data_IF_017892241124
#
_entry.id   IF_017892241124
#
_cell.length_a   1.000
_cell.length_b   1.000
_cell.length_c   1.000
_cell.angle_alpha   90.00
_cell.angle_beta   90.00
_cell.angle_gamma   90.00
#
_symmetry.space_group_name_H-M   'P 1'
#
loop_
_entity.id
_entity.type
_entity.pdbx_description
1 polymer ?
#
# COMPACT_ATOMS: atom_id res chain seq x y z
N UNK A 1 7.06 -7.82 -31.31
CA UNK A 1 6.89 -7.16 -29.74
C UNK A 1 7.46 -8.67 -28.76
N UNK A 2 7.91 -8.80 -27.68
CA UNK A 2 8.29 -9.80 -27.06
C UNK A 2 7.31 -8.86 -25.37
N UNK A 3 6.96 -9.74 -24.82
CA UNK A 3 6.19 -9.80 -23.78
C UNK A 3 7.20 -10.33 -22.47
N UNK A 4 8.15 -9.20 -21.88
CA UNK A 4 8.54 -9.75 -20.86
C UNK A 4 7.77 -10.18 -19.03
N UNK A 5 7.86 -10.74 -18.70
CA UNK A 5 7.32 -11.05 -17.20
C UNK A 5 7.87 -11.67 -15.84
N UNK A 6 8.18 -11.77 -14.66
CA UNK A 6 8.40 -12.38 -13.68
C UNK A 6 7.31 -13.27 -13.64
N UNK A 7 7.69 -14.73 -13.19
CA UNK A 7 7.26 -15.77 -12.78
C UNK A 7 7.73 -16.20 -11.44
N UNK A 8 7.10 -16.86 -10.80
CA UNK A 8 7.64 -17.37 -9.41
C UNK A 8 8.78 -18.62 -10.01
N UNK A 9 9.89 -19.11 -9.15
CA UNK A 9 10.65 -20.31 -9.67
C UNK A 9 9.87 -21.72 -9.00
N UNK A 10 10.24 -22.43 -8.97
CA UNK A 10 9.26 -23.95 -8.87
C UNK A 10 9.80 -24.43 -7.38
N UNK A 11 10.98 -23.70 -6.72
CA UNK A 11 11.14 -23.87 -5.24
C UNK A 11 9.70 -22.96 -4.24
N UNK A 12 9.97 -23.85 -3.31
CA UNK A 12 8.51 -22.93 -2.22
C UNK A 12 8.93 -21.47 -1.80
N UNK A 13 8.53 -20.65 -1.67
CA UNK A 13 8.87 -19.16 -1.43
C UNK A 13 8.86 -19.19 0.27
N UNK A 14 9.77 -19.11 1.02
CA UNK A 14 10.10 -19.29 2.21
C UNK A 14 10.81 -17.90 2.80
N UNK A 15 9.98 -17.45 4.18
CA UNK A 15 10.92 -16.26 4.29
C UNK A 15 10.77 -15.32 3.68
N UNK A 16 11.99 -14.46 3.85
CA UNK A 16 12.07 -12.88 2.90
C UNK A 16 12.08 -13.51 1.11
N UNK A 17 11.65 -13.27 0.40
CA UNK A 17 11.75 -13.84 -0.79
C UNK A 17 13.63 -13.03 -1.26
N UNK A 18 13.78 -14.14 -1.84
CA UNK A 18 15.33 -13.50 -2.66
C UNK A 18 15.26 -13.41 -3.84
N UNK A 19 16.29 -12.70 -4.49
CA UNK A 19 16.32 -12.39 -5.91
C UNK A 19 16.23 -13.60 -7.05
N UNK A 20 16.88 -15.39 -6.81
CA UNK A 20 16.31 -16.06 -7.27
C UNK A 20 14.62 -16.88 -6.55
N UNK A 21 13.98 -16.11 -6.24
CA UNK A 21 12.77 -16.86 -5.97
C UNK A 21 12.04 -16.59 -7.72
N UNK A 22 12.70 -15.99 -8.00
CA UNK A 22 11.80 -15.05 -9.32
C UNK A 22 12.28 -15.46 -10.67
N UNK A 23 11.71 -15.91 -11.75
CA UNK A 23 12.32 -16.23 -12.92
C UNK A 23 11.71 -14.76 -13.82
N UNK A 24 12.93 -14.37 -14.63
CA UNK A 24 12.69 -13.19 -15.73
C UNK A 24 12.02 -14.19 -17.00
N UNK A 25 11.24 -14.06 -17.91
CA UNK A 25 10.89 -14.52 -18.17
C UNK A 25 10.30 -13.85 -19.94
N UNK A 26 10.65 -14.71 -21.32
CA UNK A 26 9.77 -13.89 -22.24
C UNK A 26 8.42 -14.60 -22.83
N UNK A 27 7.76 -14.13 -23.52
CA UNK A 27 6.86 -14.83 -24.71
C UNK A 27 6.52 -13.61 -25.56
N UNK A 28 5.16 -14.64 -26.28
CA UNK A 28 4.54 -13.92 -27.30
C UNK A 28 3.59 -12.68 -26.44
N UNK A 29 3.05 -11.40 -27.00
CA UNK A 29 2.19 -10.51 -26.47
C UNK A 29 1.38 -11.20 -26.77
N UNK A 30 -0.25 -11.51 -25.68
CA UNK A 30 -1.02 -12.01 -25.96
C UNK A 30 -2.03 -11.35 -26.73
N UNK A 31 -2.90 -11.66 -27.47
CA UNK A 31 -4.12 -11.61 -28.25
C UNK A 31 -5.16 -11.49 -27.57
N UNK A 32 -5.88 -10.21 -27.49
CA UNK A 32 -7.29 -10.15 -26.88
C UNK A 32 -8.74 -10.93 -27.74
N UNK A 33 -9.03 -11.98 -26.64
CA UNK A 33 -10.67 -12.51 -27.66
C UNK A 33 -11.72 -11.34 -27.32
N UNK A 34 -13.13 -12.27 -28.29
CA UNK A 34 -14.21 -11.12 -27.55
C UNK A 34 -14.18 -11.30 -25.56
N UNK A 35 -14.55 -10.17 -25.62
CA UNK A 35 -15.11 -9.13 -24.73
C UNK A 35 -13.62 -9.35 -23.58
N UNK A 36 -12.06 -9.47 -24.00
CA UNK A 36 -10.99 -8.70 -23.72
C UNK A 36 -10.69 -7.89 -24.11
N UNK A 37 -9.39 -7.05 -23.28
CA UNK A 37 -8.35 -6.39 -23.97
C UNK A 37 -7.23 -6.27 -23.69
N UNK A 38 -6.33 -5.92 -24.51
CA UNK A 38 -4.40 -6.04 -24.50
C UNK A 38 -4.24 -4.61 -23.69
N UNK A 39 -3.90 -4.85 -23.02
CA UNK A 39 -3.22 -4.19 -21.72
C UNK A 39 -1.53 -3.63 -21.73
N UNK A 40 -1.32 -2.72 -21.89
CA UNK A 40 0.76 -2.24 -21.49
C UNK A 40 0.58 -1.54 -20.35
N UNK A 41 1.51 -2.63 -19.39
CA UNK A 41 1.77 -1.87 -18.01
C UNK A 41 2.99 -0.48 -18.10
N UNK A 42 2.27 0.31 -17.62
CA UNK A 42 2.68 1.25 -17.09
C UNK A 42 3.34 1.72 -15.68
N UNK A 43 2.56 1.39 -14.99
CA UNK A 43 3.16 1.18 -13.45
C UNK A 43 2.55 -0.59 -12.48
N UNK A 44 3.71 -0.75 -12.12
CA UNK A 44 3.04 -1.84 -11.31
C UNK A 44 3.31 -1.53 -9.54
N UNK A 45 2.44 -2.13 -8.80
CA UNK A 45 2.38 -1.91 -7.43
C UNK A 45 2.90 -2.85 -7.13
N UNK A 46 3.41 -2.69 -5.99
CA UNK A 46 4.16 -3.13 -4.89
C UNK A 46 3.41 -3.28 -3.57
N UNK A 47 3.18 -4.32 -3.01
CA UNK A 47 2.30 -4.36 -1.75
C UNK A 47 2.86 -5.48 -0.76
N UNK A 48 2.88 -5.52 0.10
CA UNK A 48 3.49 -6.85 1.30
C UNK A 48 2.51 -7.53 1.27
N UNK A 49 1.19 -7.65 0.69
CA UNK A 49 0.05 -8.85 0.93
C UNK A 49 0.54 -9.64 -0.47
N UNK A 50 1.64 -9.63 -1.33
CA UNK A 50 1.27 -9.71 -2.59
C UNK A 50 2.59 -11.39 -2.38
N UNK A 51 3.13 -11.07 -0.96
CA UNK A 51 4.45 -12.13 -0.59
C UNK A 51 3.40 -13.40 -0.17
N UNK A 52 1.95 -13.02 0.28
CA UNK A 52 1.02 -13.89 0.47
C UNK A 52 0.49 -15.22 -0.57
N UNK A 53 0.47 -13.92 -1.77
CA UNK A 53 0.41 -14.67 -2.83
C UNK A 53 1.03 -15.32 -3.36
N UNK A 54 2.28 -15.24 -3.28
CA UNK A 54 3.48 -15.69 -3.71
C UNK A 54 3.65 -17.37 -3.09
N UNK A 55 3.91 -17.23 -2.37
CA UNK A 55 3.25 -18.45 -0.82
C UNK A 55 2.57 -19.46 -1.29
N UNK A 56 1.39 -19.10 -1.30
CA UNK A 56 0.24 -19.50 -1.65
C UNK A 56 -0.02 -19.56 -2.79
N UNK A 57 1.06 -19.32 -3.87
CA UNK A 57 0.78 -19.48 -5.74
C UNK A 57 -0.45 -19.93 -6.39
N UNK A 58 -0.97 -17.79 -5.48
CA UNK A 58 -2.26 -17.69 -6.04
C UNK A 58 -2.02 -17.61 -7.68
N UNK A 59 -3.41 -18.21 -8.31
CA UNK A 59 -3.52 -17.82 -9.55
C UNK A 59 -3.29 -18.89 -10.81
N UNK A 60 -2.80 -18.86 -11.82
CA UNK A 60 -3.07 -19.76 -12.90
C UNK A 60 -0.88 -20.26 -12.86
N UNK A 61 -0.95 -21.00 -12.93
CA UNK A 61 0.20 -21.70 -13.12
C UNK A 61 0.86 -20.74 -14.28
N UNK A 62 2.45 -20.77 -14.19
CA UNK A 62 3.49 -20.02 -14.94
C UNK A 62 3.02 -18.55 -15.64
N UNK A 63 1.98 -18.09 -14.49
CA UNK A 63 1.21 -16.55 -14.40
C UNK A 63 2.52 -15.74 -14.20
N UNK A 64 2.34 -14.33 -14.78
CA UNK A 64 2.86 -13.27 -14.00
C UNK A 64 2.75 -13.21 -12.70
N UNK A 65 3.96 -13.12 -11.89
CA UNK A 65 3.59 -12.84 -10.09
C UNK A 65 2.52 -11.43 -9.89
N UNK A 66 1.38 -11.82 -8.96
CA UNK A 66 -0.23 -11.31 -9.36
C UNK A 66 0.50 -9.41 -8.47
N UNK A 67 -0.10 -8.46 -8.95
CA UNK A 67 0.24 -7.47 -8.95
C UNK A 67 -1.02 -6.22 -9.20
N UNK A 68 -1.38 -5.52 -8.90
CA UNK A 68 -2.33 -4.12 -9.39
C UNK A 68 -1.55 -3.43 -10.22
N UNK A 69 -2.11 -3.03 -11.30
CA UNK A 69 -1.54 -2.20 -12.16
C UNK A 69 -2.25 -0.83 -12.64
N UNK A 70 -1.45 0.21 -13.09
CA UNK A 70 -1.88 1.08 -13.92
C UNK A 70 -1.24 0.65 -15.37
N UNK A 71 -2.15 0.59 -16.13
CA UNK A 71 -2.06 0.00 -17.96
C UNK A 71 -2.70 0.83 -18.64
N UNK A 72 -2.24 1.15 -20.04
CA UNK A 72 -2.70 1.53 -21.02
C UNK A 72 -3.45 0.79 -21.71
N UNK A 73 -4.44 0.68 -22.53
CA UNK A 73 -5.01 -0.19 -23.54
C UNK A 73 -4.56 0.06 -24.86
N UNK A 74 -3.98 -0.82 -25.42
CA UNK A 74 -3.48 -1.15 -26.43
C UNK A 74 -4.69 -1.71 -27.94
N UNK A 75 -5.22 -2.33 -27.26
CA UNK A 75 -6.33 -3.06 -28.51
C UNK A 75 -7.49 -3.49 -27.37
N UNK A 76 -9.02 -3.36 -27.59
CA UNK A 76 -9.95 -3.72 -27.04
C UNK A 76 -11.08 -4.28 -28.02
N UNK A 77 -11.58 -5.50 -27.56
CA UNK A 77 -12.77 -6.44 -27.72
C UNK A 77 -13.86 -6.03 -26.43
N UNK A 78 -13.79 -5.26 -25.84
CA UNK A 78 -14.57 -5.33 -24.40
C UNK A 78 -15.00 -3.95 -24.54
N UNK A 79 -16.38 -4.22 -24.43
CA UNK A 79 -17.31 -3.18 -24.22
C UNK A 79 -17.08 -2.22 -23.44
N UNK A 80 -17.15 -0.67 -23.31
CA UNK A 80 -17.02 -0.27 -22.65
C UNK A 80 -15.07 0.75 -22.71
N UNK A 81 -14.62 -0.30 -23.20
CA UNK A 81 -12.98 0.10 -23.16
C UNK A 81 -12.78 0.39 -24.61
N UNK A 82 -11.87 1.13 -24.65
CA UNK A 82 -11.26 1.57 -26.29
C UNK A 82 -9.66 1.51 -25.69
N UNK A 83 -8.92 1.35 -26.74
CA UNK A 83 -7.63 1.69 -27.18
C UNK A 83 -6.96 3.19 -26.84
N UNK A 84 -6.22 3.32 -26.32
CA UNK A 84 -5.60 4.87 -25.75
C UNK A 84 -6.53 4.71 -24.18
N UNK A 85 -7.19 4.51 -23.50
CA UNK A 85 -8.15 4.75 -22.28
C UNK A 85 -6.72 3.57 -21.40
N UNK A 86 -6.95 4.99 -20.42
CA UNK A 86 -6.07 4.54 -19.06
C UNK A 86 -6.92 3.69 -17.96
N UNK A 87 -6.22 2.28 -17.82
CA UNK A 87 -7.10 1.54 -16.62
C UNK A 87 -6.36 0.58 -15.17
N UNK A 88 -7.02 0.92 -14.55
CA UNK A 88 -6.63 0.12 -13.17
C UNK A 88 -6.91 -1.38 -13.70
N UNK A 89 -5.91 -2.04 -13.31
CA UNK A 89 -6.46 -3.67 -13.39
C UNK A 89 -5.02 -4.49 -12.54
N UNK A 90 -5.12 -5.63 -12.97
CA UNK A 90 -4.53 -6.85 -12.24
C UNK A 90 -2.91 -7.49 -13.11
N UNK A 91 -2.47 -6.68 -14.40
CA UNK A 91 -1.88 -6.96 -14.99
C UNK A 91 -0.41 -8.18 -14.53
N UNK A 92 -0.21 -8.21 -13.14
CA UNK A 92 0.99 -8.58 -12.63
C UNK A 92 2.29 -7.90 -12.84
N UNK A 93 3.72 -8.78 -12.48
CA UNK A 93 4.73 -8.67 -13.18
C UNK A 93 5.29 -8.86 -14.35
N UNK A 94 4.45 -7.65 -14.95
CA UNK A 94 4.59 -8.13 -16.73
C UNK A 94 4.34 -6.67 -17.39
N UNK A 95 5.29 -6.37 -18.63
CA UNK A 95 4.61 -5.50 -19.86
C UNK A 95 3.60 -5.45 -20.14
N UNK A 96 3.04 -6.46 -20.58
CA UNK A 96 1.69 -6.87 -21.68
C UNK A 96 0.91 -7.88 -20.63
N UNK A 97 -0.37 -7.37 -20.66
CA UNK A 97 -1.22 -8.44 -19.98
C UNK A 97 -2.71 -8.51 -20.86
N UNK A 98 -3.74 -9.19 -20.75
CA UNK A 98 -5.07 -9.45 -20.89
C UNK A 98 -6.21 -8.99 -20.26
N UNK A 99 -6.73 -8.21 -20.12
CA UNK A 99 -7.94 -7.97 -19.05
C UNK A 99 -9.15 -8.47 -19.24
N UNK A 100 -10.52 -8.72 -18.97
CA UNK A 100 -11.63 -8.68 -19.32
C UNK A 100 -12.12 -10.61 -19.17
N UNK A 101 -13.26 -10.66 -19.73
CA UNK A 101 -13.73 -12.05 -19.44
C UNK A 101 -12.90 -13.08 -19.77
N UNK A 102 -13.11 -14.02 -18.53
CA UNK A 102 -12.18 -15.09 -18.57
C UNK A 102 -10.14 -14.80 -17.89
N UNK A 103 -10.02 -13.75 -17.70
CA UNK A 103 -9.20 -13.58 -17.31
C UNK A 103 -8.92 -13.36 -15.39
N UNK A 104 -8.19 -14.34 -14.72
CA UNK A 104 -7.78 -14.49 -13.45
C UNK A 104 -7.82 -13.07 -12.82
N UNK A 105 -8.17 -12.94 -11.97
CA UNK A 105 -7.75 -11.90 -10.83
C UNK A 105 -9.22 -11.92 -9.28
N UNK A 106 -8.28 -11.44 -8.53
CA UNK A 106 -8.92 -11.68 -7.23
C UNK A 106 -10.29 -10.98 -7.07
N UNK A 107 -11.55 -11.32 -6.85
CA UNK A 107 -13.13 -10.76 -7.33
C UNK A 107 -13.35 -9.40 -6.96
N UNK A 108 -12.69 -8.51 -5.78
CA UNK A 108 -12.77 -7.35 -5.60
C UNK A 108 -12.05 -6.69 -6.21
N UNK A 109 -11.20 -7.01 -7.08
CA UNK A 109 -9.98 -5.94 -8.06
C UNK A 109 -10.08 -6.06 -9.40
N UNK A 110 -11.69 -5.35 -9.55
CA UNK A 110 -12.22 -5.13 -10.85
C UNK A 110 -11.53 -3.81 -11.73
N UNK A 111 -11.10 -4.06 -13.02
CA UNK A 111 -10.97 -3.16 -13.87
C UNK A 111 -11.70 -1.98 -14.00
N UNK A 112 -11.30 -1.01 -14.04
CA UNK A 112 -11.92 0.21 -14.10
C UNK A 112 -11.12 1.35 -14.92
N UNK A 113 -12.09 2.22 -15.57
CA UNK A 113 -11.08 3.69 -15.76
C UNK A 113 -10.49 4.70 -15.42
N UNK A 114 -9.61 4.62 -15.92
CA UNK A 114 -9.30 5.83 -14.92
C UNK A 114 -9.25 7.36 -15.94
N UNK A 115 -9.27 8.58 -15.44
CA UNK A 115 -9.62 9.61 -15.63
C UNK A 115 -8.36 10.45 -15.57
N UNK A 116 -7.25 11.02 -16.36
CA UNK A 116 -6.18 11.87 -16.20
C UNK A 116 -6.07 13.15 -15.53
N UNK A 117 -7.23 13.48 -15.57
CA UNK A 117 -7.86 14.84 -15.55
C UNK A 117 -7.96 14.92 -14.16
N UNK A 118 -8.10 14.42 -12.93
CA UNK A 118 -9.15 14.06 -11.95
C UNK A 118 -7.33 14.09 -11.21
N UNK A 119 -6.08 13.42 -11.77
CA UNK A 119 -4.47 13.99 -11.05
C UNK A 119 -3.85 12.48 -11.67
N UNK A 120 -2.53 12.43 -10.97
CA UNK A 120 -1.57 11.93 -11.81
C UNK A 120 -2.67 9.91 -11.73
N UNK A 121 -2.27 9.46 -12.95
CA UNK A 121 -2.72 7.98 -12.92
C UNK A 121 -1.98 6.92 -12.40
N UNK A 122 -0.80 7.40 -11.47
CA UNK A 122 -0.54 6.55 -10.59
C UNK A 122 -1.03 6.63 -9.19
N UNK A 123 -1.67 7.40 -9.15
CA UNK A 123 -2.24 7.66 -7.87
C UNK A 123 -3.80 6.67 -7.53
N UNK A 124 -4.12 5.97 -8.88
CA UNK A 124 -4.72 5.00 -8.79
C UNK A 124 -4.12 3.36 -8.13
N UNK A 125 -2.87 3.10 -7.94
CA UNK A 125 -2.38 1.77 -7.27
C UNK A 125 -1.84 2.29 -6.06
N UNK A 126 -2.21 3.99 -5.49
CA UNK A 126 -1.45 4.30 -4.86
C UNK A 126 -2.29 5.16 -3.25
N UNK A 127 -2.40 6.24 -3.15
CA UNK A 127 -3.60 7.65 -2.42
C UNK A 127 -4.79 7.03 -2.73
N UNK A 128 -5.21 7.39 -4.31
CA UNK A 128 -6.63 7.02 -4.64
C UNK A 128 -7.47 5.20 -4.87
N UNK A 129 -6.46 4.80 -4.65
CA UNK A 129 -6.69 2.90 -4.54
C UNK A 129 -6.82 2.33 -3.66
N UNK A 130 -6.24 1.37 -3.37
CA UNK A 130 -6.18 0.33 -2.28
C UNK A 130 -5.68 1.28 -0.80
N UNK A 131 -4.72 1.56 -0.81
CA UNK A 131 -4.20 2.30 0.19
C UNK A 131 -5.40 3.26 0.59
N UNK A 132 -5.30 4.34 0.18
CA UNK A 132 -6.57 4.82 0.35
C UNK A 132 -7.73 4.65 0.86
N UNK A 133 -8.55 3.33 0.38
CA UNK A 133 -9.08 2.37 0.60
C UNK A 133 -9.05 2.62 1.84
N UNK A 134 -7.99 1.87 2.10
CA UNK A 134 -7.94 0.84 3.57
C UNK A 134 -7.73 1.82 4.45
N UNK A 135 -6.74 3.20 4.10
CA UNK A 135 -6.72 3.89 5.39
C UNK A 135 -8.05 4.96 5.82
N UNK A 136 -8.76 4.84 4.86
CA UNK A 136 -10.18 5.52 4.89
C UNK A 136 -11.25 4.56 5.81
N UNK A 137 -11.07 3.51 5.17
CA UNK A 137 -11.79 2.37 5.62
C UNK A 137 -11.58 2.36 7.38
N UNK A 138 -10.23 1.67 7.98
CA UNK A 138 -9.53 1.82 8.89
C UNK A 138 -9.90 2.95 9.96
N UNK A 139 -9.62 4.11 9.34
CA UNK A 139 -9.42 5.49 9.91
C UNK A 139 -11.24 6.03 10.01
N UNK A 140 -11.78 6.09 8.99
CA UNK A 140 -12.63 7.21 9.06
C UNK A 140 -14.02 6.47 9.51
N UNK A 141 -14.21 4.91 8.99
CA UNK A 141 -15.12 3.88 9.01
C UNK A 141 -15.27 3.17 10.25
N UNK A 142 -13.54 2.56 10.71
CA UNK A 142 -13.46 2.03 11.65
C UNK A 142 -13.34 1.78 13.48
N UNK A 143 -12.21 2.85 13.35
CA UNK A 143 -11.42 3.52 14.19
C UNK A 143 -12.48 4.93 14.67
N UNK A 144 -12.29 5.59 13.60
CA UNK A 144 -13.26 6.75 13.64
C UNK A 144 -12.65 8.13 15.01
N UNK A 145 -11.32 8.32 14.83
CA UNK A 145 -11.17 8.94 16.33
C UNK A 145 -12.03 10.35 16.27
N UNK A 146 -12.01 11.17 17.51
CA UNK A 146 -12.53 12.23 17.62
C UNK A 146 -11.58 13.50 18.12
N UNK A 147 -11.98 14.55 17.73
CA UNK A 147 -11.16 16.06 18.27
C UNK A 147 -10.10 15.32 19.22
N UNK A 148 -9.18 15.99 19.55
CA UNK A 148 -7.89 16.03 21.00
C UNK A 148 -7.88 14.06 21.29
N UNK A 149 -8.29 13.33 20.47
CA UNK A 149 -7.73 12.33 20.95
C UNK A 149 -6.20 11.74 20.87
N UNK A 150 -5.74 11.00 21.34
CA UNK A 150 -4.19 10.61 20.23
C UNK A 150 -4.35 9.41 19.90
N UNK A 151 -3.61 9.55 18.32
CA UNK A 151 -4.32 8.84 16.88
C UNK A 151 -2.30 8.26 17.04
N UNK A 152 -2.23 6.69 17.33
CA UNK A 152 -0.46 6.34 16.92
C UNK A 152 -0.55 5.90 15.72
N UNK A 153 0.17 6.18 14.59
CA UNK A 153 0.01 4.91 13.52
C UNK A 153 1.77 4.40 13.28
N UNK A 154 1.67 3.34 13.28
CA UNK A 154 2.87 2.15 13.02
C UNK A 154 3.18 2.34 11.35
N UNK A 155 4.76 2.31 10.86
CA UNK A 155 4.43 2.45 9.16
C UNK A 155 4.28 3.44 9.04
N UNK A 156 4.54 4.66 9.82
CA UNK A 156 3.46 6.12 9.21
C UNK A 156 4.07 6.50 7.85
N UNK A 157 4.81 6.61 7.35
CA UNK A 157 5.86 7.08 6.39
C UNK A 157 5.15 6.02 4.99
N UNK A 158 4.77 4.73 5.28
CA UNK A 158 4.21 3.97 4.17
C UNK A 158 3.32 4.31 3.55
N UNK A 159 2.82 3.64 2.93
CA UNK A 159 1.82 3.60 1.73
C UNK A 159 0.60 4.21 2.52
N UNK A 160 -0.04 3.60 3.02
CA UNK A 160 -1.09 3.32 3.99
C UNK A 160 -1.04 4.59 4.99
N UNK A 161 0.01 4.48 5.78
CA UNK A 161 0.05 5.02 7.18
C UNK A 161 0.42 6.33 6.98
N UNK A 162 1.05 6.94 5.16
CA UNK A 162 1.18 8.35 5.27
C UNK A 162 -0.66 8.80 4.93
N UNK A 163 -1.64 8.23 4.57
CA UNK A 163 -2.54 8.60 4.25
C UNK A 163 -3.67 8.64 5.83
N UNK A 164 -3.57 7.56 6.55
CA UNK A 164 -4.13 7.05 7.78
C UNK A 164 -3.95 8.19 8.33
N UNK A 165 -2.83 8.53 9.02
CA UNK A 165 -2.54 9.62 9.94
C UNK A 165 -3.18 11.18 9.20
N UNK A 166 -2.99 11.17 8.15
CA UNK A 166 -3.55 12.74 7.61
C UNK A 166 -5.51 12.99 8.20
N UNK A 167 -5.88 11.49 7.61
CA UNK A 167 -7.16 11.55 7.80
C UNK A 167 -7.93 11.40 9.30
N UNK A 168 -7.05 11.17 10.58
CA UNK A 168 -6.37 11.04 11.30
C UNK A 168 -7.11 13.04 11.74
N UNK A 169 -5.74 13.30 11.56
CA UNK A 169 -5.66 15.27 11.37
C UNK A 169 -6.86 15.85 10.60
N UNK A 170 -7.65 15.47 9.90
CA UNK A 170 -8.66 16.06 9.14
C UNK A 170 -9.81 16.01 10.10
N UNK A 171 -9.74 15.01 11.04
CA UNK A 171 -10.40 14.67 12.75
C UNK A 171 -10.34 15.57 13.81
N UNK A 172 -9.31 16.16 13.91
CA UNK A 172 -9.08 16.76 14.57
C UNK A 172 -8.09 16.44 16.17
N UNK A 173 -7.71 14.99 15.59
CA UNK A 173 -6.91 14.67 16.69
C UNK A 173 -5.61 15.07 16.93
N UNK A 174 -4.81 14.57 17.59
CA UNK A 174 -2.68 14.62 17.51
C UNK A 174 -2.78 13.45 17.13
N UNK A 175 -1.62 13.62 16.43
CA UNK A 175 -1.39 12.06 15.68
C UNK A 175 0.05 12.27 15.65
N UNK A 176 0.45 10.90 16.41
CA UNK A 176 2.03 10.38 16.32
C UNK A 176 2.10 9.35 15.46
N UNK A 177 3.26 9.14 14.65
CA UNK A 177 3.61 8.44 13.72
C UNK A 177 4.77 7.33 14.58
N UNK A 178 5.16 6.56 13.90
CA UNK A 178 5.92 5.09 13.99
C UNK A 178 6.87 4.94 12.77
N UNK A 179 7.73 5.39 12.42
CA UNK A 179 8.71 5.21 11.52
C UNK A 179 10.17 4.39 11.47
N UNK A 180 10.89 4.41 10.29
CA UNK A 180 11.92 3.82 10.45
C UNK A 180 13.29 5.13 10.74
N UNK A 181 13.96 5.69 9.62
CA UNK A 181 14.83 6.27 9.81
C UNK A 181 14.57 7.86 10.26
N UNK A 182 15.53 8.79 10.88
CA UNK A 182 15.05 10.32 10.69
C UNK A 182 14.60 11.09 9.65
N UNK A 183 15.09 10.59 8.68
CA UNK A 183 14.32 11.28 7.64
C UNK A 183 12.98 10.85 7.00
N UNK A 184 12.10 9.94 7.52
CA UNK A 184 10.92 9.29 7.67
C UNK A 184 10.16 9.79 8.40
N UNK A 185 11.02 10.28 9.71
CA UNK A 185 10.26 10.50 11.01
C UNK A 185 9.87 12.43 10.21
N UNK A 186 10.96 12.89 9.98
CA UNK A 186 10.73 14.46 9.33
C UNK A 186 9.91 14.33 8.60
N UNK A 187 10.10 13.15 7.69
CA UNK A 187 9.14 13.79 6.33
C UNK A 187 7.47 13.03 7.52
N UNK A 188 7.27 12.62 8.34
CA UNK A 188 5.68 12.40 8.52
C UNK A 188 5.59 13.86 9.36
N UNK A 189 6.33 14.46 10.11
CA UNK A 189 6.39 15.68 10.32
C UNK A 189 5.79 16.77 9.93
N UNK A 190 6.93 17.09 9.21
CA UNK A 190 7.16 18.61 8.88
C UNK A 190 6.30 18.44 7.30
N UNK A 191 5.97 17.35 6.49
CA UNK A 191 5.39 17.48 5.29
C UNK A 191 3.73 16.83 5.39
N UNK A 192 3.78 15.99 6.49
CA UNK A 192 2.46 15.11 6.54
C UNK A 192 1.50 15.60 8.13
N UNK A 193 2.57 17.21 8.64
CA UNK A 193 1.90 17.77 9.29
C UNK A 193 1.66 16.57 10.86
N UNK A 194 1.94 15.32 11.00
CA UNK A 194 1.77 14.64 12.20
C UNK A 194 2.71 15.21 13.53
N UNK A 195 1.73 15.38 14.52
CA UNK A 195 2.41 16.14 15.92
C UNK A 195 3.69 15.89 16.46
N UNK A 196 4.40 14.24 15.91
CA UNK A 196 5.23 13.58 16.33
C UNK A 196 5.53 12.62 15.77
N UNK A 197 6.75 11.83 15.54
CA UNK A 197 7.24 11.01 15.35
C UNK A 197 8.09 10.06 16.30
N UNK A 198 8.68 9.25 16.56
CA UNK A 198 9.43 8.11 16.85
C UNK A 198 9.85 7.08 15.79
N UNK A 199 11.33 7.15 16.08
CA UNK A 199 11.87 6.12 15.72
C UNK A 199 11.77 4.79 15.90
N UNK A 200 11.18 3.93 15.49
CA UNK A 200 11.24 2.40 15.83
C UNK A 200 12.93 1.80 15.83
N UNK A 201 13.59 2.16 15.58
CA UNK A 201 14.98 1.64 15.07
C UNK A 201 15.43 2.23 17.00
N UNK A 202 14.99 3.55 17.36
CA UNK A 202 15.16 3.75 19.01
C UNK A 202 15.74 2.49 19.50
N UNK A 203 16.89 2.93 20.54
CA UNK A 203 16.79 1.63 21.35
C UNK A 203 16.10 1.88 22.33
N UNK A 204 15.73 3.25 22.62
CA UNK A 204 14.53 3.84 23.62
C UNK A 204 13.32 3.93 23.05
N UNK A 205 12.85 3.17 22.49
CA UNK A 205 11.31 3.30 21.62
C UNK A 205 10.14 3.54 22.39
N UNK A 206 10.51 2.37 23.27
CA UNK A 206 9.03 2.54 24.78
C UNK A 206 9.02 3.60 25.72
N UNK A 207 10.21 4.51 25.95
CA UNK A 207 10.38 5.49 26.63
C UNK A 207 9.74 6.73 25.49
N UNK A 208 10.81 6.83 24.31
CA UNK A 208 10.71 8.13 23.32
C UNK A 208 8.99 8.06 22.96
N UNK A 209 8.48 6.49 22.94
CA UNK A 209 7.18 6.51 22.66
C UNK A 209 5.81 7.01 23.79
N UNK A 210 6.14 6.76 24.94
CA UNK A 210 5.74 6.93 26.14
C UNK A 210 5.38 8.54 26.52
N UNK A 211 7.08 9.12 26.22
CA UNK A 211 6.81 10.31 26.11
C UNK A 211 6.11 11.56 25.15
N UNK A 212 5.75 11.15 24.13
CA UNK A 212 4.70 12.12 23.17
C UNK A 212 3.51 11.36 22.77
N UNK A 213 3.10 10.34 23.65
CA UNK A 213 1.96 9.94 23.41
C UNK A 213 0.94 10.08 25.10
N UNK A 214 1.56 11.26 25.87
CA UNK A 214 0.84 11.46 26.79
C UNK A 214 -0.67 12.27 26.86
N UNK A 215 -1.51 11.80 27.69
CA UNK A 215 -1.96 10.83 28.81
C UNK A 215 -1.85 9.26 28.38
N UNK A 216 -2.02 9.06 27.00
CA UNK A 216 -2.25 7.60 26.48
C UNK A 216 -2.35 7.55 25.21
N UNK A 217 -2.90 6.61 24.45
CA UNK A 217 -3.23 6.25 23.37
C UNK A 217 -4.77 5.71 23.04
N UNK A 218 -5.71 6.52 22.59
CA UNK A 218 -6.68 6.33 22.07
C UNK A 218 -7.09 5.43 20.79
N UNK A 219 -6.26 5.53 19.84
CA UNK A 219 -6.24 5.11 18.60
C UNK A 219 -5.32 4.42 17.96
N UNK A 220 -5.13 3.40 17.54
CA UNK A 220 -3.94 2.78 17.27
C UNK A 220 -3.98 2.05 15.40
N UNK A 221 -3.64 2.34 14.65
CA UNK A 221 -3.56 1.86 13.57
C UNK A 221 -2.35 1.15 13.36
N UNK A 222 -2.43 -0.14 13.79
CA UNK A 222 -1.49 -1.03 13.20
C UNK A 222 -0.83 -1.83 11.99
N UNK A 223 0.22 -1.66 11.57
CA UNK A 223 0.69 -1.99 9.98
C UNK A 223 2.07 -2.79 10.72
N UNK A 224 2.65 -2.76 11.73
CA UNK A 224 3.75 -3.67 11.80
C UNK A 224 3.53 -4.67 12.47
N UNK A 225 3.46 -4.95 13.70
CA UNK A 225 3.68 -5.60 14.94
C UNK A 225 5.08 -6.14 15.78
N UNK A 226 4.89 -7.00 16.18
CA UNK A 226 6.49 -7.07 17.15
C UNK A 226 7.00 -6.08 17.75
N UNK A 227 8.03 -6.04 17.83
CA UNK A 227 8.45 -4.70 19.21
C UNK A 227 7.17 -3.21 19.00
N UNK A 228 7.69 -2.87 17.67
CA UNK A 228 6.20 -1.62 18.11
C UNK A 228 4.85 -1.61 18.48
N UNK A 229 4.45 -3.16 18.25
CA UNK A 229 3.03 -3.36 18.86
C UNK A 229 3.50 -3.54 20.22
N UNK A 230 4.45 -4.03 20.80
CA UNK A 230 5.15 -4.41 22.45
C UNK A 230 5.05 -2.78 22.66
N UNK A 231 5.92 -1.88 22.63
CA UNK A 231 5.96 -0.58 23.06
C UNK A 231 4.74 0.53 22.73
N UNK A 232 3.67 -0.04 22.25
CA UNK A 232 2.48 0.66 22.38
C UNK A 232 1.49 0.53 23.21
N UNK A 233 1.32 -1.39 23.19
CA UNK A 233 0.76 -2.10 24.42
C UNK A 233 0.19 -1.73 25.78
N UNK A 234 1.09 -1.11 26.68
CA UNK A 234 0.98 -0.61 27.87
C UNK A 234 0.57 0.83 27.98
N UNK A 235 0.43 2.03 26.61
CA UNK A 235 0.19 3.03 26.15
C UNK A 235 -1.61 3.37 26.38
N UNK A 236 -2.22 2.25 25.62
CA UNK A 236 -3.10 2.40 25.39
C UNK A 236 -4.15 2.82 27.04
N UNK A 237 -4.85 3.94 26.47
CA UNK A 237 -6.33 4.65 26.95
C UNK A 237 -7.32 3.43 28.14
N UNK A 238 -8.26 3.87 28.67
CA UNK A 238 -9.38 3.16 28.96
C UNK A 238 -10.28 3.29 27.12
N UNK A 239 -10.99 2.40 27.02
CA UNK A 239 -11.62 2.11 26.06
C UNK A 239 -11.02 2.45 24.23
N UNK A 240 -9.81 2.60 24.42
CA UNK A 240 -9.07 3.16 23.40
C UNK A 240 -9.63 1.55 22.41
N UNK A 241 -9.14 1.93 20.42
CA UNK A 241 -9.63 1.80 19.52
C UNK A 241 -8.38 0.84 18.78
N UNK A 242 -7.94 0.00 18.34
CA UNK A 242 -6.94 -0.47 17.55
C UNK A 242 -7.56 -0.75 16.30
N UNK A 243 -6.81 -0.99 15.14
CA UNK A 243 -7.33 -1.12 13.62
C UNK A 243 -6.22 -1.87 13.30
N UNK A 244 -6.23 -3.38 13.21
CA UNK A 244 -5.22 -4.01 12.91
C UNK A 244 -5.56 -4.23 11.24
N UNK A 245 -4.47 -3.17 10.43
CA UNK A 245 -3.99 -3.09 8.74
C UNK A 245 -3.18 -4.35 8.45
N UNK A 246 -1.69 -4.39 8.90
CA UNK A 246 -1.38 -5.53 8.56
C UNK A 246 -0.30 -5.44 9.91
N UNK A 247 0.46 -6.33 9.85
CA UNK A 247 1.79 -6.92 10.90
C UNK A 247 3.13 -7.31 9.95
N UNK A 248 3.83 -6.51 9.43
CA UNK A 248 4.84 -6.74 8.40
C UNK A 248 6.13 -7.48 8.75
N UNK A 249 6.43 -6.82 10.14
CA UNK A 249 7.24 -7.30 10.87
C UNK A 249 7.35 -9.15 10.75
N UNK A 250 6.28 -9.67 10.86
CA UNK A 250 5.61 -10.81 10.70
C UNK A 250 6.11 -11.82 9.46
N UNK A 251 6.74 -10.96 8.50
CA UNK A 251 5.74 -11.85 6.81
C UNK A 251 7.22 -12.30 6.72
N UNK A 252 8.18 -12.22 7.01
CA UNK A 252 9.23 -12.96 6.71
C UNK A 252 9.74 -14.56 7.93
N UNK A 253 8.85 -14.67 8.52
CA UNK A 253 8.79 -15.69 9.31
C UNK A 253 8.55 -16.73 8.69
N UNK A 254 9.27 -18.14 8.91
CA UNK A 254 9.62 -19.17 8.60
C UNK A 254 7.97 -20.08 8.31
N UNK A 255 7.18 -20.09 9.28
CA UNK A 255 6.36 -20.63 9.10
C UNK A 255 4.85 -19.81 8.29
N UNK A 256 5.30 -19.24 7.53
CA UNK A 256 4.34 -18.48 7.16
C UNK A 256 3.67 -17.39 7.75
N UNK A 257 3.92 -17.09 8.87
CA UNK A 257 3.17 -16.12 9.76
C UNK A 257 1.66 -17.23 9.97
N UNK A 258 1.53 -18.17 9.87
CA UNK A 258 0.26 -18.75 10.50
C UNK A 258 -0.06 -18.21 11.64
N UNK A 259 -1.37 -17.88 11.87
CA UNK A 259 -2.05 -16.91 13.25
C UNK A 259 -1.06 -15.75 13.82
N UNK A 260 -0.22 -15.37 13.21
CA UNK A 260 0.29 -13.65 13.49
C UNK A 260 -0.66 -13.09 14.46
N UNK A 261 -2.08 -12.96 13.85
CA UNK A 261 -3.09 -12.15 14.78
C UNK A 261 -4.01 -12.89 15.77
N UNK A 262 -3.49 -13.70 15.52
CA UNK A 262 -3.99 -14.84 17.09
C UNK A 262 -3.21 -14.50 18.12
N UNK A 263 -1.16 -14.69 17.73
CA UNK A 263 -0.45 -14.80 18.50
C UNK A 263 -0.19 -12.69 18.85
N UNK A 264 -0.59 -11.86 18.06
CA UNK A 264 -0.93 -10.60 18.92
C UNK A 264 -1.83 -10.32 19.53
N UNK A 265 -3.07 -11.06 19.54
CA UNK A 265 -4.69 -10.69 20.24
C UNK A 265 -4.24 -11.61 21.30
N UNK A 266 -3.74 -12.92 21.57
CA UNK A 266 -2.88 -13.28 22.87
C UNK A 266 -2.11 -12.78 23.61
N UNK A 267 -1.17 -11.60 23.03
CA UNK A 267 -0.25 -10.91 23.65
C UNK A 267 -0.62 -9.77 24.59
N UNK A 268 -1.93 -9.34 23.56
CA UNK A 268 -2.48 -8.12 24.11
C UNK A 268 -3.53 -8.17 25.13
N UNK A 269 -4.29 -9.46 25.20
CA UNK A 269 -5.33 -9.92 25.81
C UNK A 269 -5.33 -9.46 27.03
N UNK A 270 -4.16 -9.13 27.86
CA UNK A 270 -4.33 -8.48 29.56
C UNK A 270 -4.55 -7.40 29.53
N UNK A 271 -4.26 -6.52 28.30
CA UNK A 271 -4.27 -4.88 28.32
C UNK A 271 -5.74 -4.62 27.71
N UNK A 272 -6.05 -6.15 26.85
CA UNK A 272 -7.20 -5.38 25.89
C UNK A 272 -8.62 -5.37 26.97
N UNK A 273 -8.59 -6.38 28.05
CA UNK A 273 -9.52 -6.63 28.65
C UNK A 273 -9.20 -5.48 30.06
N UNK A 274 -8.13 -5.23 30.15
CA UNK A 274 -8.08 -4.11 31.87
C UNK A 274 -8.39 -3.14 31.07
N UNK A 275 -8.06 -2.21 29.86
CA UNK A 275 -8.51 -0.85 28.94
C UNK A 275 -9.84 -1.23 28.68
N UNK A 276 -10.22 -2.37 28.36
CA UNK A 276 -11.73 -2.29 27.75
C UNK A 276 -11.58 -2.13 25.79
N UNK A 277 -10.40 -2.25 25.55
CA UNK A 277 -9.72 -2.07 24.21
C UNK A 277 -10.43 -2.86 23.35
N UNK A 278 -11.24 -1.96 22.14
CA UNK A 278 -11.99 -2.78 21.23
C UNK A 278 -10.82 -2.84 19.75
N UNK A 279 -10.57 -3.94 19.84
CA UNK A 279 -10.02 -4.09 18.73
C UNK A 279 -10.66 -5.09 17.31
N UNK A 280 -9.65 -4.17 15.84
CA UNK A 280 -10.85 -4.64 15.11
C UNK A 280 -9.72 -4.67 14.15
N UNK A 281 -10.12 -5.95 13.19
CA UNK A 281 -9.31 -6.50 11.69
C UNK A 281 -9.74 -5.61 10.81
N UNK A 282 -8.89 -5.19 10.01
CA UNK A 282 -9.13 -4.32 9.10
C UNK A 282 -8.97 -5.23 7.17
N UNK A 283 -9.84 -5.75 6.90
CA UNK A 283 -9.62 -6.34 5.57
C UNK A 283 -10.02 -5.69 4.25
N UNK A 284 -9.19 -5.25 3.75
CA UNK A 284 -9.91 -4.13 2.44
C UNK A 284 -11.08 -4.54 1.72
N UNK A 285 -11.21 -5.40 1.28
CA UNK A 285 -12.11 -6.25 0.89
C UNK A 285 -13.36 -6.17 0.70
N UNK A 286 -13.71 -6.21 2.06
CA UNK A 286 -15.19 -6.22 2.83
C UNK A 286 -15.19 -4.84 2.58
N UNK A 287 -14.30 -3.77 2.06
CA UNK A 287 -14.83 -2.36 2.01
C UNK A 287 -14.48 -1.96 0.70
N UNK A 288 -14.69 -2.78 -0.51
CA UNK A 288 -14.15 -2.92 -1.98
C UNK A 288 -16.01 -1.84 -2.25
N UNK A 289 -17.14 -1.92 -1.85
CA UNK A 289 -18.31 -1.26 -2.27
C UNK A 289 -18.27 0.85 -1.54
N UNK A 290 -17.07 0.70 -1.01
CA UNK A 290 -16.91 2.31 -0.44
C UNK A 290 -16.10 2.84 -1.21
N UNK A 291 -15.32 2.43 -2.53
CA UNK A 291 -14.53 2.25 -3.05
C UNK A 291 -14.83 4.09 -3.72
N UNK A 292 -15.99 4.46 -4.19
CA UNK A 292 -16.62 5.77 -4.70
C UNK A 292 -16.68 7.14 -3.30
N UNK A 293 -17.23 6.44 -2.48
CA UNK A 293 -17.34 7.19 -1.26
C UNK A 293 -15.69 7.46 -1.02
N UNK A 294 -14.86 7.01 -0.64
CA UNK A 294 -13.52 6.77 -0.41
C UNK A 294 -13.14 8.21 -1.49
N UNK A 295 -13.08 7.65 -3.03
CA UNK A 295 -12.65 8.67 -4.53
C UNK A 295 -13.72 10.01 -3.81
N UNK A 296 -14.72 10.02 -3.58
CA UNK A 296 -15.37 11.98 -3.45
C UNK A 296 -14.71 12.24 -1.98
N UNK A 297 -14.20 11.34 -1.56
CA UNK A 297 -13.98 12.29 0.24
C UNK A 297 -12.26 12.49 -0.25
N UNK A 298 -11.36 11.57 -0.88
CA UNK A 298 -10.15 11.59 -0.61
C UNK A 298 -9.96 12.72 -1.92
N UNK A 299 -10.17 12.49 -3.16
CA UNK A 299 -9.63 13.20 -4.65
C UNK A 299 -9.65 14.51 -4.22
N UNK A 300 -10.52 15.27 -3.71
CA UNK A 300 -10.70 16.76 -3.44
C UNK A 300 -9.29 16.95 -2.55
N UNK A 301 -9.40 16.44 -1.47
CA UNK A 301 -7.80 16.45 -0.42
C UNK A 301 -6.79 16.87 -1.05
N UNK A 302 -6.57 15.36 -1.90
CA UNK A 302 -5.20 15.15 -2.83
C UNK A 302 -5.03 16.38 -3.33
N UNK A 303 -6.24 16.65 -4.08
CA UNK A 303 -5.88 17.56 -5.31
C UNK A 303 -5.45 19.54 -4.65
N UNK A 304 -6.21 19.59 -3.80
CA UNK A 304 -5.95 20.56 -2.94
C UNK A 304 -5.10 20.45 -2.28
N UNK A 305 -4.07 19.40 -2.15
CA UNK A 305 -3.14 19.56 -1.07
C UNK A 305 -2.81 19.30 -0.06
N UNK A 306 -3.92 18.65 0.60
CA UNK A 306 -4.30 18.70 1.96
C UNK A 306 -4.47 17.70 2.79
N UNK A 307 -4.55 16.31 1.29
CA UNK A 307 -3.70 14.92 1.90
C UNK A 307 -2.52 15.07 0.70
N UNK A 308 -1.45 14.96 1.85
CA UNK A 308 -0.20 14.44 0.99
C UNK A 308 0.42 13.35 0.64
N UNK A 309 1.03 12.74 -0.35
CA UNK A 309 1.93 11.58 -0.27
C UNK A 309 3.52 11.59 -0.84
N UNK A 310 3.56 10.42 -0.53
CA UNK A 310 4.71 10.09 -1.80
C UNK A 310 4.94 8.51 -2.42
N UNK A 311 5.72 8.82 -3.64
CA UNK A 311 5.57 7.39 -4.26
C UNK A 311 7.34 7.30 -4.19
N UNK A 312 7.65 6.29 -3.70
CA UNK A 312 9.41 6.00 -4.40
C UNK A 312 8.41 5.14 -5.94
N UNK A 313 9.09 5.39 -6.86
CA UNK A 313 9.22 5.25 -8.15
C UNK A 313 10.34 4.40 -8.86
N UNK A 314 10.71 3.14 -8.64
CA UNK A 314 11.65 2.64 -9.38
C UNK A 314 11.14 2.43 -11.18
N UNK A 315 12.61 2.21 -11.78
CA UNK A 315 12.39 2.39 -13.37
C UNK A 315 12.55 0.82 -14.18
N UNK A 316 11.88 0.21 -14.49
CA UNK A 316 11.89 -0.99 -15.66
C UNK A 316 11.41 -1.96 -14.91
N UNK A 317 10.98 -2.99 -15.76
CA UNK A 317 10.94 -4.40 -15.09
C UNK A 317 11.52 -4.73 -14.37
N UNK A 318 12.74 -5.45 -14.85
CA UNK A 318 13.86 -6.15 -13.93
C UNK A 318 14.13 -5.22 -12.75
N UNK A 319 13.86 -4.58 -12.14
CA UNK A 319 14.22 -4.12 -10.78
C UNK A 319 13.01 -4.41 -9.99
N UNK A 320 11.68 -5.14 -9.98
CA UNK A 320 10.49 -5.61 -9.61
C UNK A 320 10.85 -6.15 -8.42
N UNK A 321 12.03 -7.15 -8.30
CA UNK A 321 12.44 -8.61 -7.59
C UNK A 321 12.96 -7.30 -6.09
N UNK A 322 13.65 -6.81 -6.62
CA UNK A 322 15.08 -6.23 -5.73
C UNK A 322 13.93 -4.92 -5.03
N UNK A 323 12.76 -4.33 -5.82
CA UNK A 323 12.45 -3.55 -5.16
C UNK A 323 10.93 -3.48 -4.13
N UNK A 324 10.94 -5.29 -4.41
CA UNK A 324 9.79 -5.68 -3.35
C UNK A 324 10.34 -6.51 -2.23
N UNK A 325 11.64 -6.61 -2.37
CA UNK A 325 12.10 -7.40 -1.38
C UNK A 325 12.82 -5.97 -0.56
N UNK A 326 13.02 -4.56 -1.04
CA UNK A 326 13.37 -3.74 0.09
C UNK A 326 12.34 -2.92 0.16
N UNK A 327 11.35 -3.15 -0.16
CA UNK A 327 9.70 -2.47 0.19
C UNK A 327 9.57 -3.84 1.62
N UNK A 328 9.60 -4.79 1.36
CA UNK A 328 9.43 -6.02 2.21
C UNK A 328 10.15 -5.19 3.67
N UNK A 329 11.76 -5.28 3.74
CA UNK A 329 12.40 -4.72 4.73
C UNK A 329 12.43 -3.45 5.45
N UNK A 330 11.49 -2.62 4.97
CA UNK A 330 11.28 -1.23 5.21
C UNK A 330 11.97 -0.40 4.34
N UNK A 331 12.56 -0.68 3.58
CA UNK A 331 13.71 0.36 2.82
C UNK A 331 13.04 1.86 1.79
N UNK A 332 12.10 1.07 1.42
CA UNK A 332 10.65 2.33 0.51
C UNK A 332 10.45 3.44 1.72
N UNK A 333 10.38 4.15 0.71
CA UNK A 333 10.36 5.77 1.20
C UNK A 333 8.84 6.17 0.51
N UNK A 334 7.71 6.11 1.47
CA UNK A 334 6.51 6.46 0.93
C UNK A 334 5.79 4.70 0.24
N UNK A 335 4.71 5.12 -1.10
CA UNK A 335 4.26 3.94 -1.74
C UNK A 335 4.94 3.17 -2.91
N UNK A 336 5.76 2.21 -3.02
CA UNK A 336 6.68 1.75 -3.80
C UNK A 336 5.86 1.59 -5.03
N UNK A 337 6.07 1.62 -6.36
CA UNK A 337 5.77 1.21 -7.74
C UNK A 337 6.99 1.17 -8.23
N UNK A 338 6.97 0.20 -9.81
CA UNK A 338 8.19 0.27 -10.49
C UNK A 338 6.90 0.88 -11.94
N UNK A 339 7.46 1.73 -12.86
CA UNK A 339 7.46 2.19 -13.89
C UNK A 339 8.24 1.15 -15.12
N UNK A 340 7.30 0.63 -15.57
CA UNK A 340 7.50 -0.16 -16.59
C UNK A 340 7.29 0.31 -17.90
N UNK A 341 6.57 1.08 -18.35
CA UNK A 341 6.58 1.57 -19.64
C UNK A 341 6.09 3.43 -19.28
N UNK A 342 6.61 4.19 -20.43
CA UNK A 342 6.71 5.69 -19.90
C UNK A 342 5.01 5.83 -19.59
N UNK A 343 4.64 6.83 -19.15
CA UNK A 343 3.48 7.37 -18.83
C UNK A 343 3.39 8.35 -19.44
N UNK A 344 2.00 8.44 -20.98
CA UNK A 344 1.79 9.59 -21.05
C UNK A 344 1.68 10.38 -20.97
N UNK A 345 0.52 10.44 -19.95
CA UNK A 345 0.10 11.80 -19.25
C UNK A 345 0.85 12.94 -18.50
N UNK A 346 2.15 12.55 -18.46
CA UNK A 346 3.57 13.23 -17.69
C UNK A 346 3.71 13.92 -18.37
N UNK A 347 3.39 14.09 -20.29
CA UNK A 347 3.58 14.99 -21.10
C UNK A 347 5.46 14.59 -21.90
N UNK A 348 5.99 15.30 -22.74
CA UNK A 348 6.92 15.06 -23.27
C UNK A 348 8.21 15.90 -22.76
N UNK A 349 8.09 15.51 -21.81
CA UNK A 349 9.64 16.29 -20.53
C UNK A 349 10.88 14.91 -20.68
N UNK A 350 11.55 16.12 -21.83
CA UNK A 350 12.94 15.50 -22.14
C UNK A 350 13.82 14.94 -20.96
N UNK A 351 14.72 14.04 -20.96
CA UNK A 351 15.26 13.84 -20.26
C UNK A 351 16.58 14.48 -19.41
N UNK A 352 15.68 15.40 -19.22
CA UNK A 352 15.79 16.58 -17.67
C UNK A 352 15.92 16.00 -16.20
N UNK A 353 16.61 15.85 -15.70
CA UNK A 353 17.06 15.42 -14.10
C UNK A 353 15.88 15.89 -13.41
N UNK A 354 15.12 14.76 -12.76
CA UNK A 354 14.44 14.43 -11.99
C UNK A 354 14.42 15.04 -10.65
N UNK A 355 13.75 16.29 -11.18
CA UNK A 355 13.77 17.35 -9.79
C UNK A 355 12.45 16.81 -9.36
N UNK A 356 12.46 15.76 -8.55
CA UNK A 356 11.47 14.99 -7.40
C UNK A 356 11.46 16.40 -6.48
N UNK A 357 10.15 17.41 -6.80
CA UNK A 357 10.08 17.81 -5.47
C UNK A 357 9.97 17.00 -4.58
N UNK A 358 10.41 17.27 -2.50
CA UNK A 358 9.67 16.28 -2.16
C UNK A 358 8.33 15.55 -1.76
N UNK A 359 7.56 16.60 -2.89
CA UNK A 359 5.74 15.86 -2.83
C UNK A 359 5.67 15.81 -4.26
N UNK A 360 4.67 14.79 -4.73
CA UNK A 360 4.02 14.83 -5.60
C UNK A 360 3.25 15.82 -6.39
N UNK A 361 3.37 16.78 -6.00
CA UNK A 361 2.92 18.69 -6.59
C UNK A 361 3.50 18.97 -7.45
N UNK A 362 3.22 18.93 -9.02
CA UNK A 362 3.71 19.30 -10.14
C UNK A 362 2.86 20.98 -9.81
N UNK A 363 3.79 21.91 -9.90
CA UNK A 363 3.21 23.12 -10.07
C UNK A 363 2.68 23.34 -11.98
#
# INVERSE_FOLDING_TARGET
>A
VRNRYWTLADEPVTGWPQQDTFVLKEGAVPVPALGQALTRTIYVSLDPYQLYYQRERTGPEGAPCHARTVSQIIESRMDGFAAGDFVFNTNGWTEYALMGEGVWRPGYMVPRKLDASVGRISQAVGVLGMLGLTAYAGMNLMASPQPNEIVVVSAASGGVGQIAGQLAKQRGARVIGIAGRDAKCKFVTDDLGFDACVSHLSPTLSADLAAVCQPGIDVYFENVGGKVFEAVLPLFNQAARMTICGLIAHYGDEDGGVDRRAALMKRGEPIFKTRDVRVMNLSVSEFAGQHEEMLAYLAPLVKAGKVKYREDIRQGLETIPTAFAEMLRGDSFGKMLVQVSPDPTLGARGPGKSRQGPFGTVA
#
